data_IF_766494004796
#
_entry.id   IF_766494004796
#
_cell.length_a   1.000
_cell.length_b   1.000
_cell.length_c   1.000
_cell.angle_alpha   90.00
_cell.angle_beta   90.00
_cell.angle_gamma   90.00
#
_symmetry.space_group_name_H-M   'P 1'
#
loop_
_entity.id
_entity.type
_entity.pdbx_description
1 polymer ?
#
# COMPACT_ATOMS: atom_id res chain seq x y z
N UNK A 1 -5.40 72.84 12.89
CA UNK A 1 -4.80 72.61 11.33
C UNK A 1 -3.61 71.46 11.50
N UNK A 2 -4.03 70.18 11.89
CA UNK A 2 -3.47 68.75 11.95
C UNK A 2 -4.79 67.51 11.56
N UNK A 3 -5.29 67.60 10.40
CA UNK A 3 -6.44 66.73 10.48
C UNK A 3 -6.34 66.22 8.95
N UNK A 4 -5.81 66.55 8.33
CA UNK A 4 -5.92 66.44 6.42
C UNK A 4 -4.57 65.78 5.62
N UNK A 5 -3.58 65.28 6.97
CA UNK A 5 -2.65 64.45 6.09
C UNK A 5 -2.71 63.19 6.48
N UNK A 6 -3.36 62.38 6.84
CA UNK A 6 -3.31 60.77 7.08
C UNK A 6 -4.47 60.23 6.13
N UNK A 7 -5.33 61.10 5.34
CA UNK A 7 -5.65 60.42 4.23
C UNK A 7 -5.57 60.31 2.90
N UNK A 8 -4.47 60.61 2.90
CA UNK A 8 -3.96 60.50 1.47
C UNK A 8 -2.38 59.34 1.24
N UNK A 9 -2.05 59.07 2.31
CA UNK A 9 -1.11 57.88 2.94
C UNK A 9 -1.79 56.38 2.90
N UNK A 10 -2.69 56.46 3.42
CA UNK A 10 -3.56 55.22 3.22
C UNK A 10 -4.13 54.86 1.98
N UNK A 11 -4.27 55.79 0.98
CA UNK A 11 -5.18 55.32 -0.82
C UNK A 11 -3.84 55.20 -1.36
N UNK A 12 -2.63 55.69 -1.22
CA UNK A 12 -1.73 55.33 -1.58
C UNK A 12 -0.73 53.93 -1.69
N UNK A 13 -1.10 53.47 -0.45
CA UNK A 13 -0.90 51.97 0.16
C UNK A 13 -2.01 51.12 -0.80
N UNK A 14 -2.67 51.41 -0.62
CA UNK A 14 -3.96 50.43 -0.71
C UNK A 14 -3.71 49.88 -2.69
N UNK A 15 -3.24 51.01 -3.04
CA UNK A 15 -2.82 51.12 -5.19
C UNK A 15 -1.50 50.13 -5.12
N UNK A 16 -1.01 49.26 -4.31
CA UNK A 16 0.34 49.02 -4.64
C UNK A 16 0.21 47.34 -4.41
N UNK A 17 -0.64 47.12 -4.05
CA UNK A 17 -1.13 44.97 -3.92
C UNK A 17 -1.88 44.85 -5.51
N UNK A 18 -2.19 45.48 -6.21
CA UNK A 18 -2.66 45.13 -7.52
C UNK A 18 -1.38 44.97 -8.50
N UNK A 19 -0.63 45.09 -8.02
CA UNK A 19 0.71 44.43 -9.18
C UNK A 19 0.65 43.42 -9.83
N UNK A 20 -0.10 42.75 -10.42
CA UNK A 20 -0.23 41.36 -11.17
C UNK A 20 1.57 40.94 -11.71
N UNK A 21 1.84 39.95 -11.09
CA UNK A 21 2.95 39.23 -11.55
C UNK A 21 2.80 38.60 -12.71
N UNK A 22 3.87 39.10 -13.96
CA UNK A 22 3.69 38.30 -15.11
C UNK A 22 3.77 37.01 -14.86
N UNK A 23 2.80 35.89 -15.45
CA UNK A 23 2.45 34.20 -15.88
C UNK A 23 3.97 34.15 -16.34
N UNK A 24 4.71 33.99 -15.63
CA UNK A 24 5.97 32.61 -15.76
C UNK A 24 5.69 31.36 -15.31
N UNK A 25 4.58 30.65 -15.53
CA UNK A 25 4.11 29.82 -14.51
C UNK A 25 4.21 28.37 -15.75
N UNK A 26 5.04 28.75 -16.73
CA UNK A 26 4.87 27.21 -17.72
C UNK A 26 6.69 26.35 -17.24
N UNK A 27 7.82 26.87 -17.59
CA UNK A 27 9.01 26.32 -17.20
C UNK A 27 9.14 25.83 -15.99
N UNK A 28 8.83 26.23 -14.48
CA UNK A 28 9.33 25.78 -13.33
C UNK A 28 8.83 24.32 -12.59
N UNK A 29 8.15 23.74 -13.61
CA UNK A 29 7.51 22.56 -13.29
C UNK A 29 8.42 21.24 -13.62
N UNK A 30 9.66 21.37 -13.91
CA UNK A 30 10.50 20.48 -14.03
C UNK A 30 11.96 20.68 -13.10
N UNK A 31 11.61 21.79 -12.38
CA UNK A 31 12.89 22.10 -11.69
C UNK A 31 12.66 22.51 -10.54
N UNK A 32 12.01 21.26 -9.46
CA UNK A 32 11.74 21.12 -8.15
C UNK A 32 13.24 20.74 -7.70
N UNK A 33 13.74 21.57 -6.83
CA UNK A 33 15.26 21.13 -6.33
C UNK A 33 15.28 19.80 -5.40
N UNK A 34 14.20 19.15 -4.95
CA UNK A 34 14.12 18.23 -4.51
C UNK A 34 13.71 16.72 -5.62
N UNK A 35 13.34 17.47 -6.33
CA UNK A 35 13.14 15.70 -7.14
C UNK A 35 14.70 15.69 -8.04
N UNK A 36 15.35 16.95 -8.21
CA UNK A 36 16.85 16.57 -9.27
C UNK A 36 17.39 16.02 -7.62
N UNK A 37 17.30 16.24 -6.78
CA UNK A 37 18.31 16.26 -5.43
C UNK A 37 17.54 14.05 -5.14
N UNK A 38 16.65 14.00 -5.16
CA UNK A 38 16.06 12.50 -5.19
C UNK A 38 16.13 11.68 -6.39
N UNK A 39 16.49 12.18 -7.50
CA UNK A 39 17.01 11.37 -8.64
C UNK A 39 18.50 11.10 -8.66
N UNK A 40 19.16 12.63 -8.47
CA UNK A 40 20.98 12.57 -8.21
C UNK A 40 21.14 11.25 -6.97
N UNK A 41 19.94 11.51 -5.77
CA UNK A 41 20.92 10.59 -5.22
C UNK A 41 20.98 8.96 -5.70
N UNK A 42 19.43 8.49 -5.59
CA UNK A 42 19.12 7.32 -6.74
C UNK A 42 20.28 6.95 -8.04
N UNK A 43 20.76 7.70 -8.49
CA UNK A 43 21.69 7.71 -9.59
C UNK A 43 22.89 7.35 -8.65
N UNK A 44 23.50 7.77 -7.88
CA UNK A 44 24.53 8.23 -7.20
C UNK A 44 24.49 6.94 -6.18
N UNK A 45 23.31 5.99 -5.45
CA UNK A 45 23.21 4.96 -4.85
C UNK A 45 23.47 3.51 -6.28
N UNK A 46 22.95 3.97 -7.29
CA UNK A 46 22.65 2.77 -8.16
C UNK A 46 24.15 2.39 -8.87
N UNK A 47 24.72 3.74 -8.96
CA UNK A 47 26.52 4.01 -9.64
C UNK A 47 27.39 3.24 -8.46
N UNK A 48 27.16 3.66 -7.37
CA UNK A 48 27.99 3.25 -6.58
C UNK A 48 27.78 1.46 -6.02
N UNK A 49 26.85 1.15 -5.93
CA UNK A 49 26.11 -0.24 -5.99
C UNK A 49 26.38 -1.11 -7.28
N UNK A 50 26.41 -0.66 -8.41
CA UNK A 50 27.48 -1.25 -9.60
C UNK A 50 28.83 -1.27 -8.95
N UNK A 51 29.22 -0.47 -9.00
CA UNK A 51 30.69 -0.08 -8.81
C UNK A 51 31.42 -1.00 -7.56
N UNK A 52 30.68 -1.33 -6.52
CA UNK A 52 30.65 -2.15 -5.46
C UNK A 52 31.31 -3.58 -5.96
N UNK A 53 30.07 -3.52 -6.68
CA UNK A 53 29.56 -5.67 -7.40
C UNK A 53 30.39 -5.31 -8.60
N UNK A 54 31.01 -4.73 -8.91
CA UNK A 54 32.10 -5.17 -10.43
C UNK A 54 33.12 -4.80 -9.70
N UNK A 55 33.66 -4.27 -8.73
CA UNK A 55 35.21 -3.83 -7.80
C UNK A 55 35.20 -5.43 -7.41
N UNK A 56 33.89 -6.57 -7.37
CA UNK A 56 34.24 -7.83 -6.44
C UNK A 56 34.29 -7.38 -5.00
N UNK A 57 34.18 -6.25 -4.49
CA UNK A 57 34.11 -5.76 -3.13
C UNK A 57 33.31 -6.56 -2.34
N UNK A 58 31.88 -6.64 -2.79
CA UNK A 58 30.99 -7.61 -2.76
C UNK A 58 30.70 -8.93 -3.80
N UNK A 59 31.15 -10.19 -3.28
CA UNK A 59 31.10 -11.46 -4.13
C UNK A 59 29.53 -11.34 -4.72
N UNK A 60 29.63 -11.74 -6.61
CA UNK A 60 27.91 -11.85 -6.96
C UNK A 60 26.69 -12.17 -6.37
N UNK A 61 27.73 -13.30 -5.92
CA UNK A 61 26.68 -14.28 -5.02
C UNK A 61 26.08 -13.95 -3.93
N UNK A 62 26.25 -12.60 -3.26
CA UNK A 62 25.88 -11.87 -2.01
C UNK A 62 24.99 -10.58 -2.79
N UNK A 63 25.61 -10.06 -3.79
CA UNK A 63 25.00 -8.88 -4.16
C UNK A 63 25.15 -8.55 -5.61
N UNK A 64 24.64 -9.12 -6.69
CA UNK A 64 24.55 -8.79 -8.05
C UNK A 64 24.93 -7.85 -8.76
N UNK A 65 25.22 -6.94 -9.37
CA UNK A 65 25.30 -5.95 -10.04
C UNK A 65 23.88 -5.49 -10.48
N UNK A 66 23.20 -4.24 -10.22
CA UNK A 66 21.87 -3.74 -11.14
C UNK A 66 22.05 -3.83 -12.56
N UNK A 67 22.83 -4.05 -13.46
CA UNK A 67 22.94 -4.63 -14.84
C UNK A 67 22.56 -6.24 -15.02
N UNK A 68 23.17 -6.71 -13.82
CA UNK A 68 22.94 -8.10 -14.22
C UNK A 68 21.73 -8.50 -13.44
N UNK A 69 21.68 -8.13 -12.75
CA UNK A 69 19.92 -7.75 -12.66
C UNK A 69 18.56 -7.44 -13.49
N UNK A 70 19.23 -6.52 -14.67
CA UNK A 70 18.37 -6.31 -15.54
C UNK A 70 18.03 -7.24 -16.55
N UNK A 71 19.53 -7.92 -17.08
CA UNK A 71 19.40 -8.84 -17.74
C UNK A 71 19.17 -10.32 -16.96
N UNK A 72 19.11 -10.48 -15.87
CA UNK A 72 18.57 -11.63 -15.38
C UNK A 72 16.96 -11.12 -15.19
N UNK A 73 16.29 -10.49 -15.24
CA UNK A 73 15.40 -9.84 -15.74
C UNK A 73 14.41 -9.99 -16.91
N UNK A 74 15.00 -9.86 -18.13
CA UNK A 74 15.05 -10.30 -19.04
C UNK A 74 14.91 -11.86 -19.74
N UNK A 75 15.96 -12.47 -18.96
CA UNK A 75 16.48 -14.27 -19.33
C UNK A 75 14.42 -14.65 -18.43
N UNK A 76 14.72 -14.23 -17.29
CA UNK A 76 13.50 -14.82 -16.21
C UNK A 76 12.05 -14.65 -17.03
N UNK A 77 11.43 -13.20 -17.88
CA UNK A 77 10.38 -13.33 -18.09
C UNK A 77 10.57 -13.68 -19.88
N UNK A 78 11.75 -14.11 -20.56
CA UNK A 78 11.43 -15.34 -21.74
C UNK A 78 11.90 -16.59 -21.41
N UNK A 79 11.43 -16.72 -20.13
CA UNK A 79 11.66 -18.72 -19.97
C UNK A 79 10.12 -19.19 -20.29
N UNK A 80 9.84 -20.46 -20.63
CA UNK A 80 8.64 -20.56 -21.29
C UNK A 80 7.37 -20.66 -20.30
N UNK A 81 8.26 -21.02 -18.50
CA UNK A 81 6.82 -21.14 -17.30
C UNK A 81 6.76 -20.02 -17.26
N UNK A 82 7.48 -18.79 -17.34
CA UNK A 82 6.91 -17.16 -16.77
C UNK A 82 5.69 -17.00 -16.38
N UNK A 83 5.09 -17.16 -17.41
CA UNK A 83 3.46 -16.46 -17.69
C UNK A 83 2.74 -17.53 -16.90
N UNK A 84 3.35 -18.43 -16.62
CA UNK A 84 1.93 -19.65 -15.42
C UNK A 84 2.65 -19.25 -14.35
N UNK A 85 3.84 -19.55 -13.85
CA UNK A 85 3.88 -18.59 -12.27
C UNK A 85 3.88 -17.44 -11.89
N UNK A 86 3.97 -16.88 -12.63
CA UNK A 86 3.44 -15.05 -12.40
C UNK A 86 1.66 -15.27 -12.41
N UNK A 87 1.19 -15.51 -13.17
CA UNK A 87 -0.02 -16.01 -13.07
C UNK A 87 -0.57 -16.64 -12.03
N UNK A 88 0.32 -17.78 -11.47
CA UNK A 88 -0.29 -18.66 -10.31
C UNK A 88 -0.21 -17.95 -9.13
N UNK A 89 1.07 -16.75 -8.51
CA UNK A 89 1.46 -16.08 -7.30
C UNK A 89 0.25 -14.86 -7.87
N UNK A 90 0.02 -14.35 -8.88
CA UNK A 90 -1.21 -12.79 -8.99
C UNK A 90 -2.59 -13.88 -8.43
N UNK A 91 -2.85 -14.87 -8.78
CA UNK A 91 -3.89 -15.61 -8.89
C UNK A 91 -4.44 -15.68 -6.82
N UNK A 92 -3.37 -16.00 -6.61
CA UNK A 92 -3.29 -16.82 -4.97
C UNK A 92 -3.35 -15.20 -4.15
N UNK A 93 -2.65 -14.10 -4.38
CA UNK A 93 -2.71 -12.80 -4.04
C UNK A 93 -3.75 -12.39 -4.43
N UNK A 94 -4.51 -11.72 -5.56
CA UNK A 94 -5.94 -11.50 -5.19
C UNK A 94 -6.87 -12.14 -5.00
N UNK A 95 -6.70 -13.70 -5.00
CA UNK A 95 -8.22 -14.06 -4.36
C UNK A 95 -8.16 -14.08 -2.50
N UNK A 96 -6.88 -14.33 -1.93
CA UNK A 96 -6.26 -14.09 -0.77
C UNK A 96 -7.26 -13.04 -0.41
N UNK A 97 -6.47 -11.75 -0.80
CA UNK A 97 -6.88 -10.22 -1.11
C UNK A 97 -8.33 -10.34 -0.55
N UNK A 98 -9.07 -10.51 -1.53
CA UNK A 98 -10.45 -10.38 -2.02
C UNK A 98 -11.16 -10.79 -0.97
N UNK A 99 -10.90 -12.52 -0.32
CA UNK A 99 -11.34 -12.58 0.79
C UNK A 99 -10.76 -11.83 2.02
N UNK A 100 -9.57 -11.98 2.34
CA UNK A 100 -9.44 -10.45 3.31
C UNK A 100 -10.01 -9.62 3.40
N UNK A 101 -10.60 -8.69 2.50
CA UNK A 101 -10.99 -7.46 2.02
C UNK A 101 -12.79 -7.60 2.43
N UNK A 102 -13.44 -8.65 2.03
CA UNK A 102 -14.51 -8.90 2.17
C UNK A 102 -14.73 -9.28 3.84
N UNK A 103 -13.95 -10.39 4.26
CA UNK A 103 -14.12 -10.30 5.58
C UNK A 103 -13.64 -9.68 6.60
N UNK A 104 -12.51 -8.93 6.31
CA UNK A 104 -11.97 -8.27 7.22
C UNK A 104 -12.64 -6.93 7.11
N UNK A 105 -13.16 -6.08 5.83
CA UNK A 105 -14.19 -4.99 6.04
C UNK A 105 -15.56 -5.60 6.79
N UNK A 106 -16.23 -6.70 6.40
CA UNK A 106 -17.76 -7.20 7.05
C UNK A 106 -17.28 -7.39 8.21
N UNK A 107 -16.32 -8.12 9.00
CA UNK A 107 -16.15 -7.77 10.76
C UNK A 107 -15.98 -6.78 11.38
N UNK A 108 -15.11 -5.81 10.54
CA UNK A 108 -14.29 -4.60 11.13
C UNK A 108 -15.48 -3.51 11.10
N UNK A 109 -16.99 -3.31 10.16
CA UNK A 109 -18.09 -2.90 10.32
C UNK A 109 -18.57 -3.37 11.74
N UNK A 110 -18.93 -4.46 11.85
CA UNK A 110 -19.77 -5.09 12.91
C UNK A 110 -18.99 -4.52 14.51
N UNK A 111 -17.56 -4.69 14.04
CA UNK A 111 -16.85 -4.17 15.46
C UNK A 111 -16.73 -2.75 15.89
N UNK A 112 -17.02 -1.70 14.31
CA UNK A 112 -16.78 -0.47 14.47
C UNK A 112 -17.94 0.28 14.93
N UNK A 113 -19.44 -0.73 14.43
CA UNK A 113 -20.79 -0.25 14.69
C UNK A 113 -21.67 -0.71 15.56
N UNK A 114 -20.92 -2.01 16.82
CA UNK A 114 -21.74 -2.44 17.59
C UNK A 114 -20.70 -2.38 18.75
N UNK A 115 -20.99 -1.43 20.09
CA UNK A 115 -20.23 -1.47 20.78
C UNK A 115 -19.88 -2.99 21.97
N UNK A 116 -20.87 -3.93 21.67
CA UNK A 116 -21.07 -5.01 22.40
C UNK A 116 -20.26 -6.19 21.69
N UNK A 117 -19.91 -6.02 20.47
CA UNK A 117 -19.29 -7.05 19.69
C UNK A 117 -18.15 -6.63 19.56
N UNK A 118 -17.42 -5.31 19.84
CA UNK A 118 -16.42 -4.74 20.03
C UNK A 118 -15.78 -5.15 21.02
N UNK A 119 -16.27 -4.85 22.45
CA UNK A 119 -15.81 -5.40 23.86
C UNK A 119 -15.90 -6.43 24.02
N UNK A 120 -16.71 -7.97 23.06
CA UNK A 120 -16.71 -8.98 22.81
C UNK A 120 -14.97 -9.67 22.27
N UNK A 121 -14.98 -9.45 21.04
CA UNK A 121 -14.10 -9.66 20.11
C UNK A 121 -13.42 -8.75 19.81
N UNK A 122 -13.14 -8.01 20.02
CA UNK A 122 -11.60 -7.14 20.31
C UNK A 122 -10.56 -7.44 20.60
N UNK A 123 -10.28 -8.03 22.01
CA UNK A 123 -9.43 -8.93 22.80
C UNK A 123 -9.10 -9.66 22.00
N UNK A 124 -9.69 -10.61 21.70
CA UNK A 124 -9.04 -11.74 20.54
C UNK A 124 -8.65 -11.40 19.02
N UNK A 125 -9.32 -10.75 18.43
CA UNK A 125 -8.33 -9.80 17.31
C UNK A 125 -7.06 -9.49 17.71
N UNK A 126 -7.10 -8.60 18.72
CA UNK A 126 -5.64 -8.18 19.73
C UNK A 126 -4.66 -9.36 19.78
N UNK A 127 -4.88 -10.27 20.61
CA UNK A 127 -4.40 -11.43 20.22
C UNK A 127 -3.98 -11.97 19.64
N UNK A 128 -4.66 -12.26 18.48
CA UNK A 128 -4.47 -13.08 17.23
C UNK A 128 -3.02 -11.90 16.18
N UNK A 129 -3.09 -10.74 16.44
CA UNK A 129 -2.39 -10.00 15.81
C UNK A 129 -1.26 -9.85 15.82
N UNK A 130 -1.22 -10.31 17.75
CA UNK A 130 0.63 -10.58 18.28
C UNK A 130 1.33 -12.03 17.88
N UNK A 131 0.27 -12.89 17.30
CA UNK A 131 0.54 -13.90 16.77
C UNK A 131 1.52 -14.32 15.42
N UNK A 132 2.79 -14.21 15.39
CA UNK A 132 3.16 -14.24 13.85
C UNK A 132 2.76 -15.48 12.83
N UNK A 133 2.09 -14.68 12.09
CA UNK A 133 1.11 -15.34 11.72
C UNK A 133 1.95 -16.56 10.30
N UNK A 134 3.15 -16.10 9.92
CA UNK A 134 4.26 -16.58 9.21
C UNK A 134 4.46 -18.24 9.85
N UNK A 135 4.16 -18.66 11.22
CA UNK A 135 4.41 -20.04 11.60
C UNK A 135 3.13 -20.47 11.00
N UNK A 136 1.90 -20.45 10.62
CA UNK A 136 0.98 -21.32 10.20
C UNK A 136 1.07 -21.82 8.86
N UNK A 137 2.30 -21.48 7.88
CA UNK A 137 2.71 -21.43 6.78
C UNK A 137 2.51 -23.31 6.33
N UNK A 138 3.28 -23.80 7.49
CA UNK A 138 3.61 -25.08 7.23
C UNK A 138 1.66 -25.50 7.72
N UNK A 139 1.71 -25.67 8.59
CA UNK A 139 -0.48 -25.88 9.33
C UNK A 139 -1.23 -26.06 7.99
N UNK A 140 -0.89 -24.77 7.16
CA UNK A 140 -1.97 -24.57 6.01
C UNK A 140 -1.84 -25.50 4.97
N UNK A 141 -0.30 -25.52 4.70
CA UNK A 141 0.35 -26.52 3.75
C UNK A 141 0.08 -28.30 3.99
N UNK A 142 -0.32 -28.35 5.43
CA UNK A 142 -0.57 -29.88 6.02
C UNK A 142 -2.28 -29.98 5.62
N UNK A 143 -2.81 -28.32 6.28
CA UNK A 143 -4.51 -29.14 5.92
C UNK A 143 -5.14 -28.95 4.57
N UNK A 144 -4.41 -28.24 3.71
CA UNK A 144 -4.88 -28.10 2.02
C UNK A 144 -3.82 -28.44 1.47
N UNK A 145 -2.44 -28.88 1.60
CA UNK A 145 -1.75 -29.41 0.38
C UNK A 145 -0.82 -28.49 -0.19
N UNK A 146 -0.12 -29.20 -1.09
CA UNK A 146 0.89 -27.80 -2.23
C UNK A 146 0.52 -26.95 -2.94
N UNK A 147 -0.72 -27.08 -3.33
CA UNK A 147 -2.18 -26.12 -4.01
C UNK A 147 -1.91 -25.21 -3.81
N UNK A 148 -2.70 -24.12 -4.54
CA UNK A 148 -2.62 -23.06 -4.64
C UNK A 148 -3.91 -22.65 -3.09
N UNK A 149 -4.40 -23.33 -2.54
CA UNK A 149 -5.73 -22.95 -1.70
C UNK A 149 -4.30 -22.78 -0.12
N UNK A 150 -3.52 -23.58 0.19
CA UNK A 150 -2.64 -23.07 1.15
C UNK A 150 -2.34 -21.84 0.94
N UNK A 151 -1.92 -21.39 -0.52
CA UNK A 151 -1.34 -19.75 0.00
C UNK A 151 -2.23 -18.94 -0.45
N UNK A 152 -3.59 -19.40 -0.70
CA UNK A 152 -4.52 -18.48 -1.07
C UNK A 152 -5.25 -18.04 0.61
N UNK A 153 -5.46 -19.25 1.43
CA UNK A 153 -5.49 -18.95 2.67
C UNK A 153 -4.63 -18.17 3.30
N UNK A 154 -3.28 -18.63 3.47
CA UNK A 154 -2.20 -17.63 3.93
C UNK A 154 -2.14 -16.32 3.87
N UNK A 155 -2.51 -15.70 2.67
CA UNK A 155 -2.38 -14.94 1.89
C UNK A 155 -4.05 -13.70 2.70
N UNK A 156 -4.88 -14.79 2.90
CA UNK A 156 -5.99 -13.90 2.96
C UNK A 156 -5.95 -13.75 4.93
N UNK A 157 -5.51 -14.53 5.61
CA UNK A 157 -5.17 -14.45 7.11
C UNK A 157 -4.20 -13.57 7.40
N UNK A 158 -3.09 -13.30 6.77
CA UNK A 158 -1.92 -12.24 6.69
C UNK A 158 -2.72 -10.90 6.53
N UNK A 159 -3.54 -10.64 5.24
CA UNK A 159 -4.40 -9.42 4.76
C UNK A 159 -5.55 -9.32 5.94
N UNK A 160 -6.48 -9.87 6.27
CA UNK A 160 -7.32 -9.57 7.12
C UNK A 160 -7.14 -8.65 8.28
N UNK A 161 -6.49 -8.45 8.74
CA UNK A 161 -6.25 -7.78 10.07
C UNK A 161 -5.93 -6.40 9.78
N UNK A 162 -5.23 -5.85 8.94
CA UNK A 162 -5.58 -4.66 8.38
C UNK A 162 -6.73 -4.02 7.84
N UNK A 163 -7.57 -4.69 7.27
CA UNK A 163 -8.74 -4.74 6.85
C UNK A 163 -9.68 -4.45 7.63
N UNK A 164 -9.82 -5.07 9.02
CA UNK A 164 -10.58 -5.10 9.60
C UNK A 164 -10.34 -4.25 10.88
N UNK A 165 -9.23 -3.83 11.00
CA UNK A 165 -8.90 -2.97 12.09
C UNK A 165 -8.80 -1.32 11.72
N UNK A 166 -8.38 -1.23 10.09
CA UNK A 166 -8.69 0.63 9.71
C UNK A 166 -10.40 0.30 9.33
N UNK A 167 -10.98 -0.65 9.31
CA UNK A 167 -12.00 -0.71 8.95
C UNK A 167 -12.77 0.22 10.74
N UNK A 168 -12.80 -0.81 11.66
CA UNK A 168 -12.85 -0.75 13.01
C UNK A 168 -12.84 0.58 13.66
N UNK A 169 -11.89 1.12 13.17
CA UNK A 169 -11.20 2.40 13.50
C UNK A 169 -11.64 3.78 12.59
N UNK A 170 -11.92 3.64 11.84
CA UNK A 170 -12.83 4.32 10.54
C UNK A 170 -14.16 4.67 11.00
N UNK A 171 -14.74 3.73 11.04
CA UNK A 171 -16.04 4.10 11.49
C UNK A 171 -16.16 4.21 13.05
N UNK A 172 -15.39 4.70 13.85
CA UNK A 172 -15.28 5.03 14.92
C UNK A 172 -14.68 6.68 14.85
N UNK A 173 -14.55 7.14 13.75
CA UNK A 173 -13.71 8.81 13.86
C UNK A 173 -14.71 9.79 13.49
N UNK A 174 -16.03 9.42 13.74
CA UNK A 174 -17.08 9.76 14.13
C UNK A 174 -17.07 10.45 15.44
N UNK A 175 -17.32 11.68 15.62
CA UNK A 175 -17.68 12.27 16.87
C UNK A 175 -19.32 12.45 17.09
N UNK A 176 -18.99 12.40 18.56
CA UNK A 176 -20.44 12.11 19.83
C UNK A 176 -21.47 13.64 19.01
N UNK A 177 -20.71 14.88 18.87
CA UNK A 177 -22.02 16.21 18.44
C UNK A 177 -21.88 15.84 17.04
N UNK A 178 -21.06 15.20 16.04
CA UNK A 178 -21.69 15.14 14.95
C UNK A 178 -22.95 14.15 14.84
N UNK A 179 -22.54 13.11 15.19
CA UNK A 179 -24.18 12.35 15.21
C UNK A 179 -25.36 13.02 15.78
N UNK A 180 -25.02 14.23 17.51
CA UNK A 180 -25.68 14.40 17.87
C UNK A 180 -26.56 15.48 16.42
N UNK A 181 -25.63 16.43 15.80
CA UNK A 181 -26.26 17.22 14.98
C UNK A 181 -27.16 16.54 13.99
N UNK A 182 -26.93 15.77 13.78
CA UNK A 182 -27.43 14.47 12.67
C UNK A 182 -29.06 13.83 13.26
N UNK A 183 -29.07 14.11 14.39
CA UNK A 183 -30.07 13.94 14.97
C UNK A 183 -30.95 15.03 15.65
N UNK A 184 -30.58 16.42 15.25
CA UNK A 184 -31.18 17.17 15.39
C UNK A 184 -32.52 17.53 14.41
N UNK A 185 -31.46 16.81 13.43
CA UNK A 185 -32.48 17.08 11.80
C UNK A 185 -32.74 15.98 11.65
N UNK A 186 -33.55 15.02 12.71
CA UNK A 186 -34.56 13.92 12.62
C UNK A 186 -33.71 12.93 11.73
N UNK A 187 -32.58 12.67 11.64
CA UNK A 187 -32.22 11.47 11.30
C UNK A 187 -31.94 10.57 11.58
N UNK A 188 -32.40 9.45 10.81
CA UNK A 188 -32.60 7.93 11.09
C UNK A 188 -31.13 7.18 11.21
N UNK A 189 -30.90 6.00 11.73
CA UNK A 189 -29.49 5.49 12.19
C UNK A 189 -28.68 5.18 10.79
N UNK A 190 -29.76 4.44 10.06
CA UNK A 190 -29.59 4.17 8.48
C UNK A 190 -29.25 5.42 7.81
N UNK A 191 -29.53 6.41 8.17
CA UNK A 191 -29.13 8.10 7.50
C UNK A 191 -27.65 8.51 7.98
N UNK A 192 -27.20 8.06 9.36
CA UNK A 192 -26.50 8.99 10.32
C UNK A 192 -25.24 8.11 9.75
N UNK A 193 -25.38 6.60 9.23
CA UNK A 193 -24.07 5.58 9.06
C UNK A 193 -23.93 6.16 7.38
N UNK A 194 -24.84 6.20 6.61
CA UNK A 194 -24.67 5.86 5.11
C UNK A 194 -24.05 7.29 5.17
N UNK A 195 -24.66 8.37 5.10
CA UNK A 195 -24.38 10.06 5.02
C UNK A 195 -23.69 10.93 5.77
N UNK A 196 -22.87 10.28 7.17
CA UNK A 196 -21.68 10.68 7.94
C UNK A 196 -20.51 9.59 8.07
N UNK A 197 -21.13 8.54 9.07
CA UNK A 197 -20.20 7.61 9.61
C UNK A 197 -19.17 6.56 8.51
N UNK A 198 -19.98 6.03 6.91
CA UNK A 198 -19.45 5.21 6.15
C UNK A 198 -18.53 6.67 5.16
N UNK A 199 -18.65 7.64 4.99
CA UNK A 199 -18.15 8.53 3.97
C UNK A 199 -16.78 9.02 5.13
N UNK A 200 -16.95 8.98 6.44
CA UNK A 200 -15.83 9.51 6.82
C UNK A 200 -14.78 8.11 7.59
N UNK A 201 -15.51 7.15 7.08
CA UNK A 201 -14.77 5.79 7.44
C UNK A 201 -13.77 5.66 6.24
N UNK A 202 -14.51 6.08 5.15
CA UNK A 202 -13.91 5.69 3.68
C UNK A 202 -12.22 5.61 3.94
N UNK A 203 -11.57 6.91 3.84
CA UNK A 203 -10.31 6.83 3.79
C UNK A 203 -9.03 6.22 4.58
N UNK A 204 -9.85 6.07 6.01
CA UNK A 204 -9.88 4.72 6.66
C UNK A 204 -9.87 3.18 6.19
N UNK A 205 -10.74 2.81 5.65
CA UNK A 205 -10.55 1.73 5.58
C UNK A 205 -10.01 1.49 3.89
N UNK A 206 -10.09 2.63 2.75
CA UNK A 206 -8.87 2.21 2.07
C UNK A 206 -7.77 2.06 2.47
N UNK A 207 -6.66 2.98 3.24
CA UNK A 207 -5.65 3.13 3.99
C UNK A 207 -5.48 1.14 4.16
N UNK A 208 -6.22 0.99 5.00
CA UNK A 208 -6.44 -0.71 5.33
C UNK A 208 -6.66 -1.55 3.97
N UNK A 209 -7.21 -1.38 3.07
CA UNK A 209 -6.99 -1.78 2.00
C UNK A 209 -5.71 -1.96 1.71
N UNK A 210 -5.04 -0.80 0.92
CA UNK A 210 -3.87 -0.85 0.40
C UNK A 210 -2.60 -1.62 1.39
N UNK A 211 -2.86 -1.41 2.40
CA UNK A 211 -2.01 -2.38 3.32
C UNK A 211 -2.46 -3.62 3.61
N UNK A 212 -3.89 -3.96 3.76
CA UNK A 212 -3.79 -5.72 3.29
C UNK A 212 -3.59 -6.36 2.00
N UNK A 213 -3.44 -5.33 0.64
CA UNK A 213 -2.78 -5.87 -0.29
C UNK A 213 -1.94 -5.87 -0.17
N UNK A 214 -0.80 -5.56 0.30
CA UNK A 214 1.19 -5.59 0.32
C UNK A 214 1.59 -6.84 1.20
N UNK A 215 0.12 -7.26 2.19
CA UNK A 215 0.44 -8.10 3.43
C UNK A 215 -0.10 -9.30 2.84
N UNK A 216 -1.00 -9.41 1.90
CA UNK A 216 -1.45 -10.61 0.87
C UNK A 216 -0.33 -10.73 -0.19
N UNK A 217 0.38 -10.02 -0.77
CA UNK A 217 1.44 -10.16 -1.50
C UNK A 217 2.91 -11.22 -0.55
N UNK A 218 2.89 -10.47 0.28
CA UNK A 218 3.79 -10.71 1.49
C UNK A 218 3.20 -12.90 1.79
N UNK A 219 1.92 -12.84 2.19
CA UNK A 219 1.64 -14.08 2.36
C UNK A 219 1.49 -14.73 1.72
N UNK A 220 1.19 -14.52 0.32
CA UNK A 220 0.98 -15.48 -0.63
C UNK A 220 3.21 -16.00 -1.07
N UNK A 221 3.74 -15.66 -0.90
CA UNK A 221 5.64 -15.49 -1.11
C UNK A 221 5.63 -16.43 -0.21
N UNK A 222 5.36 -16.02 0.98
CA UNK A 222 6.34 -16.65 2.01
C UNK A 222 5.27 -18.27 2.38
N UNK A 223 4.17 -18.37 1.76
CA UNK A 223 3.46 -19.64 1.98
C UNK A 223 4.34 -20.33 0.51
N UNK A 224 4.69 -20.11 -0.72
CA UNK A 224 5.27 -20.69 -1.48
C UNK A 224 6.85 -20.96 -1.22
N UNK A 225 7.38 -20.00 0.00
CA UNK A 225 8.53 -20.76 0.08
C UNK A 225 8.69 -21.71 1.35
N UNK A 226 7.40 -21.94 1.80
CA UNK A 226 7.09 -22.84 2.72
C UNK A 226 6.79 -24.70 1.70
N UNK A 227 6.33 -24.36 0.66
CA UNK A 227 6.02 -25.72 -0.16
C UNK A 227 5.16 -25.07 -1.00
N UNK A 228 5.49 -25.38 -2.80
CA UNK A 228 4.36 -25.19 -3.82
C UNK A 228 5.10 -25.82 -4.98
N UNK A 229 3.88 -26.40 -6.16
CA UNK A 229 4.48 -26.81 -7.26
C UNK A 229 4.94 -25.71 -8.23
N UNK A 230 3.93 -24.30 -8.36
CA UNK A 230 3.98 -22.74 -8.78
C UNK A 230 4.49 -21.87 -7.76
N UNK A 231 4.70 -20.71 -8.56
CA UNK A 231 4.62 -19.43 -8.48
C UNK A 231 6.17 -18.52 -8.38
N UNK A 232 6.44 -17.08 -8.07
CA UNK A 232 7.47 -16.91 -8.26
C UNK A 232 8.24 -16.89 -6.84
N UNK A 233 7.34 -17.18 -6.04
CA UNK A 233 8.53 -17.83 -4.95
C UNK A 233 9.14 -19.16 -4.97
N UNK A 234 8.79 -20.05 -5.86
CA UNK A 234 9.61 -21.30 -6.12
C UNK A 234 10.47 -21.06 -7.25
N UNK A 235 10.26 -19.95 -8.22
CA UNK A 235 11.79 -19.84 -8.93
C UNK A 235 12.48 -19.04 -8.12
N UNK A 236 12.15 -18.21 -6.93
CA UNK A 236 13.14 -17.67 -6.24
C UNK A 236 13.89 -18.95 -5.60
N UNK A 237 13.25 -19.81 -5.20
CA UNK A 237 13.80 -20.71 -4.12
C UNK A 237 14.63 -21.42 -5.35
N UNK A 238 14.56 -21.87 -6.64
CA UNK A 238 14.93 -22.60 -7.31
C UNK A 238 16.72 -22.26 -7.91
N UNK A 239 16.44 -20.79 -8.49
CA UNK A 239 17.39 -19.81 -8.42
C UNK A 239 18.64 -19.85 -7.39
N UNK A 240 18.27 -19.81 -5.88
CA UNK A 240 18.80 -19.84 -5.15
C UNK A 240 20.14 -20.62 -3.95
N UNK A 241 18.97 -21.85 -4.74
CA UNK A 241 19.58 -23.17 -4.57
C UNK A 241 20.19 -23.43 -5.77
N UNK A 242 20.42 -22.85 -6.80
CA UNK A 242 21.29 -22.84 -8.11
C UNK A 242 22.28 -21.87 -7.66
N UNK A 243 22.49 -21.00 -6.92
CA UNK A 243 23.54 -19.77 -6.72
C UNK A 243 23.58 -18.85 -7.46
N UNK A 244 21.83 -18.70 -8.09
CA UNK A 244 22.32 -17.63 -9.60
C UNK A 244 21.51 -16.58 -8.86
N UNK A 245 22.37 -15.71 -8.01
CA UNK A 245 21.74 -14.54 -7.39
C UNK A 245 21.47 -13.64 -8.20
N UNK A 246 21.53 -13.32 -9.42
CA UNK A 246 20.73 -12.56 -10.83
C UNK A 246 19.86 -12.98 -10.75
N UNK A 247 19.48 -14.19 -11.28
CA UNK A 247 18.14 -14.57 -11.60
C UNK A 247 17.18 -13.80 -9.91
N UNK A 248 17.74 -14.37 -8.96
CA UNK A 248 16.72 -14.46 -7.66
C UNK A 248 16.59 -13.04 -6.96
N UNK A 249 17.05 -12.04 -7.72
CA UNK A 249 17.20 -10.70 -7.73
C UNK A 249 16.06 -10.10 -8.58
N UNK A 250 16.03 -10.92 -9.96
CA UNK A 250 15.22 -10.48 -11.20
C UNK A 250 13.56 -10.51 -11.04
N UNK A 251 13.37 -11.71 -9.99
CA UNK A 251 12.14 -12.46 -9.73
C UNK A 251 11.72 -11.67 -8.58
N UNK A 252 12.34 -11.06 -7.58
CA UNK A 252 12.20 -10.23 -6.87
C UNK A 252 11.72 -8.82 -7.44
N UNK A 253 12.36 -8.24 -7.83
CA UNK A 253 12.45 -7.23 -8.92
C UNK A 253 10.76 -6.87 -9.66
N UNK A 254 10.76 -8.35 -10.14
CA UNK A 254 9.11 -8.49 -11.08
C UNK A 254 8.33 -8.39 -10.26
N UNK A 255 8.45 -9.34 -8.56
CA UNK A 255 7.16 -9.30 -7.95
C UNK A 255 7.16 -7.50 -7.30
N UNK A 256 8.01 -6.56 -6.80
CA UNK A 256 8.16 -5.20 -6.77
C UNK A 256 7.57 -4.91 -7.76
N UNK A 257 7.98 -4.71 -8.84
CA UNK A 257 7.22 -3.93 -9.78
C UNK A 257 5.61 -4.36 -10.30
N UNK A 258 5.25 -5.81 -10.05
CA UNK A 258 3.83 -6.32 -10.04
C UNK A 258 3.34 -5.53 -9.13
N UNK A 259 3.33 -5.50 -7.93
CA UNK A 259 2.87 -5.37 -6.49
C UNK A 259 2.96 -3.82 -6.54
N UNK A 260 3.93 -3.19 -7.44
CA UNK A 260 4.06 -1.33 -7.65
C UNK A 260 2.75 -0.99 -8.23
N UNK A 261 2.73 -2.28 -9.40
CA UNK A 261 1.26 -1.74 -10.47
C UNK A 261 0.00 -1.57 -9.84
N UNK A 262 -0.06 -3.14 -9.38
CA UNK A 262 -1.38 -3.34 -8.85
C UNK A 262 -1.84 -2.06 -7.40
N UNK A 263 -1.32 -2.29 -6.38
CA UNK A 263 -0.93 -0.96 -5.67
C UNK A 263 -1.47 0.48 -6.20
N UNK A 264 -0.98 0.65 -7.38
CA UNK A 264 -0.89 2.29 -8.07
C UNK A 264 -2.66 1.85 -8.53
N UNK A 265 -3.15 0.63 -8.98
CA UNK A 265 -4.33 0.97 -9.20
C UNK A 265 -5.22 1.23 -8.06
N UNK A 266 -5.17 0.56 -6.67
CA UNK A 266 -5.83 0.81 -5.78
C UNK A 266 -5.52 2.10 -5.05
N UNK A 267 -5.00 3.03 -5.33
CA UNK A 267 -4.44 4.11 -4.74
C UNK A 267 -5.19 4.98 -6.06
N UNK A 268 -5.40 4.59 -7.50
CA UNK A 268 -6.06 5.38 -7.79
C UNK A 268 -7.66 5.14 -7.66
N UNK A 269 -7.95 4.09 -7.30
CA UNK A 269 -9.29 4.11 -7.02
C UNK A 269 -9.45 4.85 -5.56
N UNK A 270 -8.64 4.74 -4.84
CA UNK A 270 -8.76 5.85 -3.45
C UNK A 270 -9.28 7.02 -3.44
N UNK A 271 -8.15 7.21 -4.65
CA UNK A 271 -8.25 9.29 -4.85
C UNK A 271 -9.73 9.16 -5.40
N UNK A 272 -10.02 8.04 -6.77
CA UNK A 272 -11.08 8.22 -7.28
C UNK A 272 -12.54 8.39 -6.41
N UNK A 273 -12.61 7.16 -5.67
CA UNK A 273 -14.03 7.58 -4.38
C UNK A 273 -13.92 8.18 -3.40
N UNK A 274 -12.50 8.46 -2.69
CA UNK A 274 -12.71 9.57 -1.51
C UNK A 274 -11.47 10.42 -2.30
N UNK A 275 -12.53 11.13 -2.98
CA UNK A 275 -12.32 12.40 -3.19
C UNK A 275 -12.18 13.81 -2.98
N UNK A 276 -13.30 13.90 -1.81
CA UNK A 276 -13.48 14.67 -0.62
C UNK A 276 -12.20 14.54 0.61
N UNK A 277 -11.21 13.89 0.38
CA UNK A 277 -10.57 13.94 1.47
C UNK A 277 -9.33 15.12 0.78
N UNK A 278 -8.96 16.24 1.68
CA UNK A 278 -7.94 16.75 1.36
C UNK A 278 -6.66 16.09 1.25
N UNK A 279 -6.18 16.25 -0.10
CA UNK A 279 -4.59 16.24 0.26
C UNK A 279 -3.96 17.03 1.20
N UNK A 280 -3.36 17.32 2.16
CA UNK A 280 -2.45 17.36 2.99
C UNK A 280 -1.40 17.04 2.31
N UNK A 281 -0.79 18.28 1.65
CA UNK A 281 0.60 17.40 1.01
C UNK A 281 1.76 17.48 1.60
N UNK A 282 2.39 16.74 1.57
CA UNK A 282 3.57 15.98 2.18
C UNK A 282 4.89 16.79 1.06
#
# INVERSE_FOLDING_TARGET
MAIASGAHEETAAAARVGAEEPATRGWRRFARPELLFSVGFLVVALAGWETLSRLEVVHEIILPAPSQILEGTWTVVTLENFHRELGTTLLEVLVGFLLALVLGVGIGIFTGTYELFRKSIYPYIVAFQVIPKVVFAPIFLAWFGFGIESKIVMAAVIAFFPCLINTAVGLRATSEDEVLLMRSYVATRGQIFLKLTLPKALPFIFAGIKTAFTFALIGAIVAEFVGTYHGLGLMIQTFSFALQMPLVFAVIFIISATGIILYSVLDYLDRKIVFWRREEGF
#
